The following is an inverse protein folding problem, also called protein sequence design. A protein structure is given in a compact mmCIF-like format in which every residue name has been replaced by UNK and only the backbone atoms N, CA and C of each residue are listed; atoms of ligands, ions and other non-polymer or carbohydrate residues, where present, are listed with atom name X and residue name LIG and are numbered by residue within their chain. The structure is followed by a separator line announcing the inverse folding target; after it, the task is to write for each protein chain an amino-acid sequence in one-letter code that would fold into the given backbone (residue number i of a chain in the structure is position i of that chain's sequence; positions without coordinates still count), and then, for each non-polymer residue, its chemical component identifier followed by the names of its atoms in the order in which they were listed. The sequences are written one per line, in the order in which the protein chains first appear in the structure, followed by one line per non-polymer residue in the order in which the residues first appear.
data_IF_027010256847
#
_entry.id   IF_027010256847
#
_cell.length_a   1.000
_cell.length_b   1.000
_cell.length_c   1.000
_cell.angle_alpha   90.00
_cell.angle_beta   90.00
_cell.angle_gamma   90.00
#
_symmetry.space_group_name_H-M   'P 1'
#
loop_
_entity.id
_entity.type
_entity.pdbx_description
1 polymer ?
#
# COMPACT_ATOMS: atom_id res chain seq x y z
N UNK A 1 -1.16 4.00 -15.94
CA UNK A 1 -0.10 2.75 -15.49
C UNK A 1 -0.57 1.56 -15.86
N UNK A 2 -0.38 0.25 -15.98
CA UNK A 2 -0.89 -0.93 -16.54
C UNK A 2 -0.72 -1.79 -15.33
N UNK A 3 0.44 -1.48 -14.31
CA UNK A 3 0.85 -2.30 -13.36
C UNK A 3 1.29 -1.05 -12.06
N UNK A 4 0.74 -1.97 -11.35
CA UNK A 4 1.36 -0.99 -9.83
C UNK A 4 2.22 -1.71 -8.70
N UNK A 5 3.71 -1.20 -8.05
CA UNK A 5 3.86 -2.00 -7.17
C UNK A 5 3.54 -0.99 -5.67
N UNK A 6 2.57 -2.21 -4.51
CA UNK A 6 2.04 -2.06 -3.36
C UNK A 6 3.12 -2.37 -2.57
N UNK A 7 3.63 -1.47 -1.50
CA UNK A 7 3.72 -1.89 -0.06
C UNK A 7 3.14 -2.40 0.67
N UNK A 8 2.91 -3.71 1.20
CA UNK A 8 1.43 -4.22 1.46
C UNK A 8 2.27 -4.37 3.34
N UNK A 9 1.13 -3.81 3.73
CA UNK A 9 1.25 -4.32 5.64
C UNK A 9 0.34 -5.84 5.48
N UNK A 10 1.34 -6.60 5.85
CA UNK A 10 1.11 -8.12 5.47
C UNK A 10 0.17 -8.61 7.11
N UNK A 11 0.27 -8.00 7.66
CA UNK A 11 -0.63 -8.16 8.99
C UNK A 11 -2.20 -7.83 8.40
N UNK A 12 -2.84 -8.65 8.57
CA UNK A 12 -4.84 -8.31 8.39
C UNK A 12 -5.52 -7.79 9.61
N UNK A 13 -5.04 -6.17 9.00
CA UNK A 13 -5.42 -4.98 9.62
C UNK A 13 -6.67 -4.09 9.32
N UNK A 14 -7.61 -3.93 10.37
CA UNK A 14 -8.68 -2.90 10.03
C UNK A 14 -8.00 -1.86 9.17
N UNK A 15 -8.81 -1.30 8.08
CA UNK A 15 -7.90 -0.15 6.94
C UNK A 15 -8.24 0.90 7.85
N UNK A 16 -8.87 1.52 8.91
CA UNK A 16 -9.45 2.37 9.43
C UNK A 16 -8.31 2.73 10.56
N UNK A 17 -7.55 1.66 11.18
CA UNK A 17 -6.77 1.87 11.76
C UNK A 17 -5.05 2.07 11.59
N UNK A 18 -4.83 1.23 10.25
CA UNK A 18 -3.67 2.04 9.63
C UNK A 18 -3.97 3.23 8.99
N UNK A 19 -4.91 3.53 8.24
CA UNK A 19 -5.37 5.11 8.27
C UNK A 19 -4.93 6.15 9.61
N UNK A 20 -5.04 5.68 10.58
CA UNK A 20 -5.17 6.17 12.28
C UNK A 20 -3.53 6.64 11.91
N UNK A 21 -2.96 5.19 11.98
CA UNK A 21 -1.61 4.75 12.46
C UNK A 21 -0.71 5.88 11.57
N UNK A 22 -0.79 5.85 10.14
CA UNK A 22 -0.16 6.71 9.07
C UNK A 22 -0.28 8.18 9.51
N UNK A 23 -1.57 8.85 9.82
CA UNK A 23 -1.80 9.75 10.03
C UNK A 23 -0.87 10.51 11.13
N UNK A 24 -0.84 9.92 12.20
CA UNK A 24 -0.54 9.97 13.20
C UNK A 24 1.67 10.46 12.96
N UNK A 25 1.81 9.18 12.14
CA UNK A 25 3.27 9.63 11.61
C UNK A 25 3.34 10.77 10.85
N UNK A 26 1.95 11.09 10.03
CA UNK A 26 2.30 12.76 9.42
C UNK A 26 1.98 13.75 9.83
N UNK A 27 1.99 13.65 11.21
CA UNK A 27 1.84 14.95 12.23
C UNK A 27 3.12 15.38 12.66
N UNK A 28 4.73 14.25 12.51
CA UNK A 28 6.13 14.67 12.91
C UNK A 28 6.43 15.78 11.91
N UNK A 29 5.81 15.95 10.57
CA UNK A 29 6.17 16.78 9.49
C UNK A 29 7.60 16.12 8.49
N UNK A 30 8.05 16.70 7.87
CA UNK A 30 8.73 16.06 6.52
C UNK A 30 7.79 15.35 5.16
N UNK A 31 8.69 14.67 4.39
CA UNK A 31 7.80 14.30 3.43
C UNK A 31 6.60 13.50 3.45
N UNK A 32 4.92 13.59 3.03
CA UNK A 32 3.89 13.53 3.42
C UNK A 32 4.11 11.83 2.91
N UNK A 33 4.58 11.19 1.72
CA UNK A 33 4.80 10.29 0.85
C UNK A 33 6.06 9.22 1.93
N UNK A 34 6.77 9.76 2.13
CA UNK A 34 8.18 9.24 2.74
C UNK A 34 7.51 8.63 4.19
N UNK A 35 6.64 9.38 5.20
CA UNK A 35 6.30 9.55 5.87
C UNK A 35 5.04 8.65 5.78
N UNK A 36 4.47 8.42 5.02
CA UNK A 36 3.00 7.03 5.26
C UNK A 36 3.99 6.03 4.95
N UNK A 37 5.04 6.06 3.93
CA UNK A 37 5.60 4.74 3.55
C UNK A 37 6.13 3.67 5.10
N UNK A 38 6.74 5.12 5.80
CA UNK A 38 7.81 5.10 6.84
C UNK A 38 6.61 3.93 7.84
N UNK A 39 5.74 4.59 8.02
CA UNK A 39 4.67 4.47 9.13
C UNK A 39 4.05 2.95 8.50
N UNK A 40 4.29 2.35 7.43
CA UNK A 40 3.24 1.06 7.31
C UNK A 40 4.80 0.25 7.47
N UNK A 41 6.13 0.81 7.10
CA UNK A 41 7.22 -0.32 7.66
C UNK A 41 7.26 -0.57 9.02
N UNK A 42 6.86 0.36 9.98
CA UNK A 42 6.65 0.13 11.32
C UNK A 42 5.65 -1.13 11.83
N UNK A 43 4.81 -1.23 10.79
CA UNK A 43 3.77 -1.78 11.22
C UNK A 43 4.38 -3.86 10.80
N UNK A 44 5.88 -3.40 10.03
CA UNK A 44 6.36 -4.81 9.98
C UNK A 44 6.84 -5.51 10.75
N UNK A 45 7.41 -4.70 11.67
CA UNK A 45 8.03 -4.65 13.18
C UNK A 45 8.08 -5.84 13.86
N UNK A 46 6.67 -6.29 13.48
CA UNK A 46 5.60 -7.17 14.63
C UNK A 46 5.68 -8.32 14.53
N UNK A 47 5.92 -8.51 13.09
CA UNK A 47 5.95 -9.81 12.29
C UNK A 47 6.82 -10.06 10.97
N UNK A 48 7.39 -10.88 11.30
CA UNK A 48 8.30 -11.56 9.73
C UNK A 48 7.65 -11.22 8.80
N UNK A 49 7.96 -10.98 7.59
CA UNK A 49 7.91 -10.53 6.47
C UNK A 49 8.72 -11.25 5.12
N UNK A 50 7.49 -12.21 4.42
CA UNK A 50 8.38 -12.52 3.67
C UNK A 50 8.67 -11.92 2.27
N UNK A 51 7.29 -10.57 2.16
CA UNK A 51 7.15 -10.08 0.88
C UNK A 51 7.18 -8.63 1.34
N UNK A 52 7.76 -7.59 1.16
CA UNK A 52 7.24 -6.04 1.11
C UNK A 52 6.64 -5.40 0.58
N UNK A 53 6.92 -5.80 -1.07
CA UNK A 53 6.29 -5.17 -2.37
C UNK A 53 5.66 -6.13 -3.13
N UNK A 54 4.73 -5.84 -3.88
CA UNK A 54 3.97 -6.95 -4.69
C UNK A 54 3.72 -6.22 -5.75
N UNK A 55 3.73 -6.30 -6.83
CA UNK A 55 2.66 -5.86 -8.73
C UNK A 55 1.91 -6.50 -8.40
N UNK A 56 0.97 -5.69 -8.63
CA UNK A 56 -0.46 -5.91 -9.14
C UNK A 56 -1.27 -4.83 -10.57
N UNK A 57 -2.22 -5.62 -11.19
CA UNK A 57 -2.95 -4.68 -11.83
C UNK A 57 -3.40 -3.85 -11.54
N UNK A 58 -3.04 -2.77 -11.79
CA UNK A 58 -3.61 -1.19 -11.90
C UNK A 58 -5.12 -0.99 -12.22
N UNK A 59 -6.24 -0.14 -11.37
CA UNK A 59 -7.17 -0.70 -11.56
C UNK A 59 -7.22 1.41 -12.01
N UNK A 60 -7.39 1.81 -10.86
CA UNK A 60 -7.04 3.58 -11.22
C UNK A 60 -6.56 4.15 -9.84
N UNK A 61 -5.33 3.52 -9.03
CA UNK A 61 -4.73 3.68 -8.10
C UNK A 61 -3.74 4.67 -8.61
N UNK A 62 -3.45 5.46 -7.77
CA UNK A 62 -1.76 6.74 -8.01
C UNK A 62 -1.50 6.38 -6.78
N UNK A 63 -0.12 6.86 -6.87
CA UNK A 63 1.05 7.05 -6.12
C UNK A 63 0.98 7.73 -4.74
N UNK A 64 1.17 6.97 -3.87
CA UNK A 64 0.71 7.41 -2.48
C UNK A 64 -0.76 6.74 -2.02
N UNK A 65 -1.53 5.71 -2.69
CA UNK A 65 -2.91 6.01 -2.60
C UNK A 65 -2.68 4.08 -1.52
N UNK A 66 -3.84 4.47 -0.69
CA UNK A 66 -4.06 3.52 0.63
C UNK A 66 -4.42 2.67 -0.09
N UNK A 67 -4.61 1.07 -0.64
CA UNK A 67 -5.42 0.37 -1.70
C UNK A 67 -5.75 -1.15 -0.92
N UNK A 68 -6.85 -1.89 -1.20
CA UNK A 68 -6.75 -2.89 -0.35
C UNK A 68 -6.15 -4.07 -1.75
N UNK A 69 -5.68 -5.06 -1.29
CA UNK A 69 -4.83 -5.85 -2.67
C UNK A 69 -5.05 -7.56 -1.80
N UNK A 70 -5.17 -8.29 -2.89
CA UNK A 70 -5.51 -9.44 -2.51
C UNK A 70 -3.82 -10.43 -2.22
N UNK A 71 -3.80 -10.55 -1.10
CA UNK A 71 -2.53 -11.24 -1.00
C UNK A 71 -2.66 -13.02 -0.65
N UNK A 72 -2.30 -13.66 -0.95
CA UNK A 72 -2.68 -15.34 -0.35
C UNK A 72 -4.35 -15.44 -0.81
N UNK A 73 -4.93 -16.00 0.63
CA UNK A 73 -5.92 -16.39 1.17
C UNK A 73 -7.15 -14.48 1.56
N UNK A 74 -5.97 -13.60 1.85
CA UNK A 74 -6.48 -12.20 2.13
C UNK A 74 -6.30 -11.06 1.29
N UNK A 75 -7.53 -10.20 1.82
CA UNK A 75 -7.00 -9.15 1.72
C UNK A 75 -6.20 -7.90 2.41
N UNK A 76 -4.87 -7.23 1.98
CA UNK A 76 -4.29 -6.07 2.39
C UNK A 76 -4.23 -5.02 2.20
N UNK A 77 -3.92 -4.61 3.46
CA UNK A 77 -3.73 -3.00 3.10
C UNK A 77 -2.49 -2.72 2.48
N UNK A 78 -2.34 -1.81 1.35
CA UNK A 78 -1.29 -1.21 1.19
C UNK A 78 -1.13 0.20 0.70
N UNK A 79 0.52 0.54 0.26
CA UNK A 79 0.60 1.99 -0.15
C UNK A 79 1.03 1.64 -1.50
N UNK A 80 -0.02 2.19 -2.61
CA UNK A 80 1.23 2.48 -3.68
C UNK A 80 2.25 3.18 -4.25
N UNK A 81 3.12 2.61 -4.66
CA UNK A 81 4.94 3.51 -4.17
C UNK A 81 5.22 3.57 -5.73
N UNK A 82 4.98 2.93 -6.48
CA UNK A 82 5.52 3.09 -7.91
C UNK A 82 4.70 2.22 -9.35
N UNK A 83 4.98 2.93 -10.23
CA UNK A 83 4.18 2.27 -11.17
C UNK A 83 4.94 0.86 -12.57
N UNK A 84 4.77 0.05 -12.68
CA UNK A 84 5.56 -1.07 -13.62
C UNK A 84 5.06 -1.13 -14.58
N UNK A 85 6.12 -1.13 -16.10
CA UNK A 85 5.95 -2.31 -16.89
C UNK A 85 6.58 -3.37 -17.20
N UNK A 86 7.97 -4.01 -15.69
CA UNK A 86 8.58 -4.64 -16.23
C UNK A 86 7.67 -5.43 -15.20
N UNK A 87 7.09 -6.48 -16.50
CA UNK A 87 6.57 -7.64 -15.44
C UNK A 87 6.74 -8.96 -16.52
N UNK A 88 6.80 -10.29 -15.14
CA UNK A 88 7.10 -11.58 -15.80
C UNK A 88 5.77 -11.74 -16.63
N UNK A 89 5.90 -12.74 -17.75
CA UNK A 89 4.62 -12.67 -18.79
C UNK A 89 3.80 -14.20 -18.51
N UNK A 90 5.11 -14.87 -17.82
CA UNK A 90 4.80 -16.12 -16.71
C UNK A 90 3.73 -16.50 -15.87
N UNK A 91 3.73 -14.93 -15.01
CA UNK A 91 3.11 -14.97 -13.83
C UNK A 91 1.78 -14.01 -14.08
N UNK A 92 0.83 -14.97 -13.19
CA UNK A 92 -0.72 -13.73 -13.75
C UNK A 92 -0.92 -13.01 -12.37
N UNK A 93 -1.35 -11.82 -12.95
CA UNK A 93 -1.13 -10.70 -11.40
C UNK A 93 -2.81 -10.48 -10.97
N UNK A 94 -2.74 -10.36 -9.96
CA UNK A 94 -3.91 -9.90 -9.31
C UNK A 94 -4.13 -8.37 -9.67
N UNK A 95 -5.55 -7.96 -9.71
CA UNK A 95 -5.91 -6.65 -9.73
C UNK A 95 -5.62 -5.90 -8.64
N UNK A 96 -5.55 -4.78 -8.05
CA UNK A 96 -5.66 -3.88 -7.09
C UNK A 96 -7.66 -3.99 -6.36
N UNK A 97 -8.06 -4.43 -5.36
CA UNK A 97 -9.41 -4.65 -4.86
C UNK A 97 -10.14 -3.39 -5.70
N UNK A 98 -9.47 -2.40 -4.45
CA UNK A 98 -9.81 -1.00 -4.58
C UNK A 98 -9.32 0.10 -3.94
N UNK A 99 -9.30 1.03 -4.30
CA UNK A 99 -8.72 2.44 -3.08
C UNK A 99 -9.85 2.80 -2.18
N UNK A 100 -9.16 2.72 -1.28
CA UNK A 100 -8.93 2.65 0.13
C UNK A 100 -9.67 4.08 0.18
N UNK A 101 -8.15 5.10 0.24
CA UNK A 101 -8.08 6.29 0.91
C UNK A 101 -7.17 6.99 -0.57
N UNK A 102 -7.45 7.86 -1.31
CA UNK A 102 -6.18 8.90 -2.01
C UNK A 102 -5.40 9.21 -1.45
N UNK A 103 -4.28 9.79 -1.69
CA UNK A 103 -3.42 9.87 -1.10
C UNK A 103 -3.51 11.67 -0.17
N UNK A 104 -4.27 12.18 -1.44
CA UNK A 104 -4.74 13.01 -0.91
C UNK A 104 -5.69 13.51 0.61
N UNK A 105 -6.81 12.34 0.32
CA UNK A 105 -7.43 11.86 1.29
C UNK A 105 -6.81 11.52 2.95
N UNK A 106 -5.70 10.78 2.51
CA UNK A 106 -4.81 10.78 3.66
C UNK A 106 -3.92 12.02 4.60
N UNK A 107 -3.58 12.70 3.56
CA UNK A 107 -3.26 13.91 3.95
C UNK A 107 -3.36 14.93 4.62
N UNK A 108 -4.69 15.37 3.92
CA UNK A 108 -5.71 16.31 4.16
C UNK A 108 -6.72 15.99 4.79
N UNK A 109 -7.31 14.65 4.72
CA UNK A 109 -8.53 14.30 5.20
C UNK A 109 -8.56 14.42 7.18
#
# INVERSE_FOLDING_TARGET
MKYAVVMIQQVEENPENVLTHVRNGLAKGGDAFEAVCAQIKQLWNVKPLRLSHATYINTRAEIGDMVLVPYGRYNCVGIVTDFTDDVNPEITYRPITRVLYTFEEIVNG
#
